data_IF_724019002759
#
_entry.id   IF_724019002759
#
_cell.length_a   1.000
_cell.length_b   1.000
_cell.length_c   1.000
_cell.angle_alpha   90.00
_cell.angle_beta   90.00
_cell.angle_gamma   90.00
#
_symmetry.space_group_name_H-M   'P 1'
#
loop_
_entity.id
_entity.type
_entity.pdbx_description
1 polymer ?
#
# COMPACT_ATOMS: atom_id res chain seq x y z
N UNK A 1 36.46 0.30 39.82
CA UNK A 1 36.72 -0.90 40.70
C UNK A 1 37.98 -0.91 41.08
N UNK A 2 38.38 -0.92 41.98
CA UNK A 2 40.03 -0.63 42.24
C UNK A 2 40.59 -2.39 42.07
N UNK A 3 41.78 -2.14 41.40
CA UNK A 3 42.52 -3.24 41.56
C UNK A 3 43.23 -3.97 42.44
N UNK A 4 43.63 -5.25 42.80
CA UNK A 4 44.38 -5.62 44.06
C UNK A 4 45.62 -4.57 44.94
N UNK A 5 46.12 -3.61 43.98
CA UNK A 5 46.98 -2.87 44.17
C UNK A 5 46.10 -1.23 44.77
N UNK A 6 45.20 -1.20 44.56
CA UNK A 6 44.64 0.32 44.79
C UNK A 6 44.61 1.05 44.15
N UNK A 7 44.99 0.76 42.23
CA UNK A 7 44.52 1.96 41.83
C UNK A 7 43.27 1.39 40.66
N UNK A 8 42.77 3.17 40.59
CA UNK A 8 41.79 3.09 39.61
C UNK A 8 42.17 2.22 38.53
N UNK A 9 41.28 0.93 38.04
CA UNK A 9 40.57 0.97 36.91
C UNK A 9 40.00 1.51 36.16
N UNK A 10 40.84 2.59 35.20
CA UNK A 10 40.37 3.13 33.89
C UNK A 10 39.28 2.27 33.38
N UNK A 11 38.04 2.39 33.17
CA UNK A 11 37.63 1.63 32.33
C UNK A 11 37.74 2.23 30.44
N UNK A 12 38.40 1.71 30.41
CA UNK A 12 39.06 1.72 28.92
C UNK A 12 37.23 1.94 28.13
N UNK A 13 36.05 2.62 28.31
CA UNK A 13 35.51 2.26 26.96
C UNK A 13 36.13 2.73 25.52
N UNK A 14 36.53 1.68 25.14
CA UNK A 14 37.28 1.61 23.49
C UNK A 14 35.88 2.51 22.46
N UNK A 15 35.61 4.25 22.74
CA UNK A 15 35.14 4.88 21.94
C UNK A 15 36.39 4.41 20.83
N UNK A 16 34.75 3.86 19.70
CA UNK A 16 35.51 3.81 18.53
C UNK A 16 35.72 4.65 17.64
N UNK A 17 36.95 5.22 16.94
CA UNK A 17 36.87 6.34 15.98
C UNK A 17 35.83 7.03 15.21
N UNK A 18 35.14 8.01 15.38
CA UNK A 18 34.03 8.53 15.09
C UNK A 18 33.80 8.29 13.75
N UNK A 19 34.98 7.87 12.95
CA UNK A 19 35.29 7.31 11.35
C UNK A 19 34.58 6.00 10.99
N UNK A 20 35.15 5.09 11.87
CA UNK A 20 34.96 3.73 12.07
C UNK A 20 33.18 3.26 12.30
N UNK A 21 32.40 3.95 13.15
CA UNK A 21 30.98 4.05 13.62
C UNK A 21 30.88 4.75 11.92
N UNK A 22 31.00 5.63 11.82
CA UNK A 22 30.28 6.19 10.94
C UNK A 22 30.22 5.61 9.64
N UNK A 23 30.99 4.60 9.26
CA UNK A 23 31.43 3.57 8.17
C UNK A 23 30.61 2.47 8.24
N UNK A 24 30.19 2.46 9.46
CA UNK A 24 29.63 0.98 9.61
C UNK A 24 28.14 1.58 9.72
N UNK A 25 27.86 2.71 10.17
CA UNK A 25 26.23 2.89 9.76
C UNK A 25 25.89 3.47 8.26
N UNK A 26 26.91 3.69 7.29
CA UNK A 26 26.80 3.81 6.17
C UNK A 26 26.61 2.24 5.47
N UNK A 27 27.32 1.14 5.53
CA UNK A 27 27.51 0.01 5.11
C UNK A 27 25.98 -0.73 5.69
N UNK A 28 25.57 -0.45 7.04
CA UNK A 28 24.51 -0.82 7.64
C UNK A 28 22.93 -0.12 6.74
N UNK A 29 23.44 1.31 6.53
CA UNK A 29 21.98 1.72 5.80
C UNK A 29 22.06 1.15 3.69
N UNK A 30 23.26 0.68 3.50
CA UNK A 30 23.34 -0.19 2.17
C UNK A 30 22.60 -1.38 2.02
N UNK A 31 23.32 -1.93 3.40
CA UNK A 31 22.77 -3.23 3.55
C UNK A 31 21.28 -3.61 3.37
N UNK A 32 20.93 -2.84 4.57
CA UNK A 32 19.40 -2.43 4.61
C UNK A 32 18.40 -2.69 3.43
N UNK A 33 19.07 -1.31 2.56
CA UNK A 33 18.51 -0.97 1.60
C UNK A 33 18.38 -2.38 0.42
N UNK A 34 19.55 -2.65 0.33
CA UNK A 34 19.41 -3.93 -0.55
C UNK A 34 18.87 -5.30 -0.40
N UNK A 35 18.58 -5.38 1.03
CA UNK A 35 17.55 -6.10 1.92
C UNK A 35 16.34 -5.73 1.44
N UNK A 36 15.88 -4.27 1.67
CA UNK A 36 14.97 -3.74 0.87
C UNK A 36 14.33 -3.92 -0.40
N UNK A 37 15.44 -4.00 -1.33
CA UNK A 37 15.17 -3.78 -2.74
C UNK A 37 14.86 -4.87 -2.98
N UNK A 38 15.34 -6.50 -2.65
CA UNK A 38 15.28 -8.06 -2.73
C UNK A 38 13.84 -8.21 -2.55
N UNK A 39 13.35 -7.79 -1.07
CA UNK A 39 12.04 -8.32 -1.02
C UNK A 39 10.82 -7.70 -1.85
N UNK A 40 11.51 -6.06 -1.99
CA UNK A 40 10.36 -5.39 -3.10
C UNK A 40 10.52 -6.44 -4.00
N UNK A 41 11.71 -6.30 -4.98
CA UNK A 41 11.33 -7.34 -6.03
C UNK A 41 10.63 -8.84 -6.28
N UNK A 42 10.76 -9.70 -4.99
CA UNK A 42 9.92 -10.62 -4.57
C UNK A 42 8.83 -10.50 -4.97
N UNK A 43 8.45 -9.66 -4.04
CA UNK A 43 6.82 -9.07 -3.54
C UNK A 43 6.23 -8.53 -4.86
N UNK A 44 6.75 -7.34 -5.71
CA UNK A 44 5.87 -6.51 -6.67
C UNK A 44 6.45 -7.06 -8.10
N UNK A 45 7.46 -7.71 -7.97
CA UNK A 45 7.56 -8.17 -9.54
C UNK A 45 7.74 -9.84 -9.78
N UNK A 46 7.81 -10.76 -8.85
CA UNK A 46 7.75 -11.85 -8.79
C UNK A 46 6.63 -12.76 -8.26
N UNK A 47 6.24 -12.13 -7.13
CA UNK A 47 4.42 -12.32 -6.69
C UNK A 47 4.82 -13.62 -5.49
N UNK A 48 6.11 -13.47 -5.46
CA UNK A 48 7.04 -14.81 -4.28
C UNK A 48 7.16 -14.16 -3.23
N UNK A 49 6.50 -13.60 -1.61
CA UNK A 49 7.26 -12.78 -0.94
C UNK A 49 7.90 -14.05 0.33
N UNK A 50 8.76 -13.79 0.69
CA UNK A 50 9.95 -14.78 1.64
C UNK A 50 9.24 -14.39 2.98
N UNK A 51 9.13 -12.64 3.05
CA UNK A 51 8.89 -11.90 4.60
C UNK A 51 7.38 -11.74 4.16
N UNK A 52 6.86 -11.57 5.09
CA UNK A 52 5.57 -11.25 5.79
C UNK A 52 5.30 -9.41 5.81
N UNK A 53 4.29 -8.83 5.27
CA UNK A 53 4.08 -7.07 5.24
C UNK A 53 4.49 -6.93 6.06
N UNK A 54 4.15 -7.03 7.46
CA UNK A 54 4.84 -6.33 8.97
C UNK A 54 6.14 -6.94 8.97
N UNK A 55 6.99 -7.74 8.83
CA UNK A 55 8.35 -7.80 8.67
C UNK A 55 9.06 -6.53 7.48
N UNK A 56 8.21 -6.45 6.22
CA UNK A 56 9.07 -5.98 5.26
C UNK A 56 9.08 -4.09 5.79
N UNK A 57 7.30 -4.10 6.13
CA UNK A 57 7.29 -2.70 6.94
C UNK A 57 8.37 -2.15 8.15
N UNK A 58 8.91 -2.90 8.62
CA UNK A 58 9.42 -3.09 10.07
C UNK A 58 11.51 -2.66 9.32
N UNK A 59 11.41 -3.77 8.33
CA UNK A 59 12.22 -2.97 7.41
C UNK A 59 12.41 -1.61 6.94
N UNK A 60 11.61 -1.26 6.46
CA UNK A 60 11.69 0.30 5.97
C UNK A 60 11.36 1.22 7.17
N UNK A 61 10.67 0.87 8.28
CA UNK A 61 10.79 1.80 9.59
C UNK A 61 12.25 1.57 10.13
N UNK A 62 12.69 0.81 9.71
CA UNK A 62 14.38 0.87 10.45
C UNK A 62 14.97 1.76 9.26
N UNK A 63 14.79 1.75 7.86
CA UNK A 63 15.70 2.47 7.04
C UNK A 63 15.26 4.15 7.41
N UNK A 64 13.90 4.18 7.55
CA UNK A 64 13.76 5.47 7.30
C UNK A 64 14.00 6.20 8.71
N UNK A 65 14.53 5.53 10.13
CA UNK A 65 14.73 5.66 11.26
C UNK A 65 16.45 6.33 11.39
N UNK A 66 16.95 5.71 10.39
CA UNK A 66 18.76 5.61 10.22
C UNK A 66 18.43 6.86 9.31
N UNK A 67 17.75 7.20 8.03
CA UNK A 67 18.11 8.29 7.10
C UNK A 67 17.69 9.32 7.99
N UNK A 68 16.44 9.39 8.87
CA UNK A 68 16.28 10.59 9.71
C UNK A 68 17.14 11.17 10.96
N UNK A 69 18.46 9.80 11.14
CA UNK A 69 19.48 10.35 12.25
C UNK A 69 20.61 11.13 11.22
N UNK A 70 20.68 10.21 9.70
CA UNK A 70 21.88 10.73 8.61
C UNK A 70 21.24 11.00 7.72
N UNK A 71 20.58 12.59 7.78
CA UNK A 71 19.75 12.80 6.17
C UNK A 71 21.23 13.06 5.00
N UNK A 72 22.21 12.64 5.52
CA UNK A 72 23.33 13.46 4.39
C UNK A 72 23.59 12.05 3.37
N UNK A 73 22.80 10.83 4.58
CA UNK A 73 22.87 9.46 3.82
C UNK A 73 22.47 9.34 3.15
N UNK A 74 21.04 10.30 2.84
CA UNK A 74 19.74 9.43 2.13
C UNK A 74 20.14 9.45 0.46
N UNK A 75 19.69 8.66 -0.38
CA UNK A 75 20.20 8.45 -2.48
C UNK A 75 18.65 8.95 -2.30
N UNK A 76 18.64 9.29 -3.52
CA UNK A 76 17.48 9.43 -4.39
C UNK A 76 16.88 7.93 -4.71
N UNK A 77 18.14 7.14 -5.09
CA UNK A 77 17.43 5.61 -5.64
C UNK A 77 17.11 4.98 -4.11
N UNK A 78 17.24 5.81 -2.78
CA UNK A 78 16.50 4.82 -1.37
C UNK A 78 15.30 4.20 -1.86
N UNK A 79 15.05 3.16 -1.22
CA UNK A 79 13.52 2.39 -1.20
C UNK A 79 12.71 3.06 -0.63
N UNK A 80 12.70 4.19 0.44
CA UNK A 80 11.88 5.30 1.29
C UNK A 80 11.62 6.19 0.24
N UNK A 81 12.01 6.62 -0.50
CA UNK A 81 12.08 7.56 -1.46
C UNK A 81 11.80 7.07 -2.51
N UNK A 82 11.05 5.58 -3.11
CA UNK A 82 10.41 5.24 -4.14
C UNK A 82 9.28 3.77 -3.76
N UNK A 83 8.27 4.01 -3.86
CA UNK A 83 6.99 2.90 -4.17
C UNK A 83 7.63 1.77 -5.23
N UNK A 84 7.92 0.54 -5.04
CA UNK A 84 8.42 -0.66 -5.28
C UNK A 84 7.30 -0.84 -6.52
N UNK A 85 7.83 -1.56 -7.40
CA UNK A 85 6.82 -2.30 -8.69
C UNK A 85 7.46 -1.57 -10.11
N UNK A 86 7.87 -2.54 -10.72
CA UNK A 86 8.05 -1.77 -12.38
C UNK A 86 6.97 -2.37 -13.07
N UNK A 87 6.37 -1.68 -13.87
CA UNK A 87 5.40 -2.20 -15.04
C UNK A 87 6.54 -3.24 -16.05
N UNK A 88 5.45 -4.57 -15.94
CA UNK A 88 5.84 -5.52 -16.69
C UNK A 88 5.86 -5.56 -18.18
N UNK A 89 6.74 -5.96 -18.80
CA UNK A 89 6.99 -5.46 -20.62
C UNK A 89 5.56 -6.03 -21.15
N UNK A 90 4.94 -6.95 -20.67
CA UNK A 90 3.78 -8.02 -21.28
C UNK A 90 2.85 -7.11 -21.86
N UNK A 91 2.25 -6.14 -20.91
CA UNK A 91 0.96 -5.16 -20.70
C UNK A 91 1.55 -3.30 -20.74
N UNK A 92 1.16 -2.63 -21.70
CA UNK A 92 0.95 -1.18 -21.79
C UNK A 92 1.38 -0.51 -20.95
N UNK A 93 2.44 0.81 -20.50
CA UNK A 93 2.32 1.49 -19.64
C UNK A 93 1.34 2.56 -19.37
N UNK A 94 0.83 2.72 -18.35
CA UNK A 94 0.39 3.50 -17.95
C UNK A 94 0.51 4.96 -17.17
N UNK A 95 0.92 5.97 -17.63
CA UNK A 95 1.11 7.05 -16.40
C UNK A 95 0.22 8.05 -16.08
N UNK A 96 0.08 7.80 -14.56
CA UNK A 96 -0.95 8.51 -14.03
C UNK A 96 -0.78 9.99 -13.69
N UNK A 97 -2.20 10.71 -14.26
CA UNK A 97 -1.77 11.73 -13.83
C UNK A 97 -2.10 12.31 -12.53
N UNK A 98 -2.47 11.77 -11.98
CA UNK A 98 -1.87 12.06 -10.28
C UNK A 98 -1.39 10.61 -10.02
N UNK A 99 -0.15 11.02 -9.32
CA UNK A 99 0.84 10.11 -8.39
C UNK A 99 -0.13 9.35 -7.49
N UNK A 100 -0.01 7.89 -7.37
CA UNK A 100 -0.93 6.96 -6.83
C UNK A 100 0.10 6.70 -5.39
N UNK A 101 0.02 7.75 -4.44
CA UNK A 101 0.92 7.68 -3.02
C UNK A 101 0.46 6.57 -2.20
N UNK A 102 1.49 6.34 -1.18
CA UNK A 102 1.41 5.21 -0.51
C UNK A 102 0.46 5.60 0.60
N UNK A 103 0.10 5.11 1.90
CA UNK A 103 -0.21 5.47 2.80
C UNK A 103 0.75 5.52 4.04
N UNK A 104 0.74 6.15 5.04
CA UNK A 104 1.70 6.40 6.11
C UNK A 104 1.18 5.17 6.92
N UNK A 105 1.73 4.29 7.53
CA UNK A 105 2.03 3.32 8.30
C UNK A 105 2.08 3.70 9.89
N UNK A 106 1.15 3.03 11.13
CA UNK A 106 1.17 3.40 11.99
C UNK A 106 1.19 1.39 13.04
N UNK A 107 1.97 1.83 13.66
CA UNK A 107 2.09 0.84 14.40
C UNK A 107 1.81 0.02 16.11
N UNK A 108 1.24 1.62 16.19
CA UNK A 108 0.83 1.92 17.81
C UNK A 108 -0.45 2.69 17.72
N UNK A 109 -0.90 3.29 19.21
CA UNK A 109 -2.07 3.88 19.43
C UNK A 109 -1.42 5.09 19.81
N UNK A 110 -0.18 5.09 20.28
CA UNK A 110 0.40 6.61 20.65
C UNK A 110 0.63 7.45 19.08
N UNK A 111 1.26 6.51 18.41
CA UNK A 111 1.59 6.73 16.87
C UNK A 111 -0.32 7.26 15.95
N UNK A 112 -1.52 6.37 16.36
CA UNK A 112 -2.46 7.22 16.23
C UNK A 112 -2.80 8.74 16.42
N UNK A 113 -2.97 8.72 18.02
CA UNK A 113 -3.09 10.00 19.05
C UNK A 113 -2.00 10.74 18.05
N UNK A 114 -0.48 10.73 17.88
CA UNK A 114 0.00 11.41 17.40
C UNK A 114 -0.39 12.23 16.22
N UNK A 115 -0.83 11.50 15.26
CA UNK A 115 -1.45 11.58 13.71
C UNK A 115 -2.83 12.61 14.03
N UNK A 116 -3.57 12.22 15.14
CA UNK A 116 -4.84 13.17 15.56
C UNK A 116 -4.73 14.31 15.37
N UNK A 117 -3.30 14.84 16.88
CA UNK A 117 -3.16 15.51 17.53
C UNK A 117 -2.97 16.95 16.33
N UNK A 118 -1.75 16.19 15.63
CA UNK A 118 -0.85 17.28 14.40
C UNK A 118 -2.07 17.52 12.94
N UNK A 119 -3.32 16.56 12.75
CA UNK A 119 -4.05 16.75 12.17
C UNK A 119 -5.05 18.00 12.75
N UNK A 120 -5.47 18.01 13.99
CA UNK A 120 -5.60 19.12 14.91
C UNK A 120 -5.59 20.06 14.96
N UNK A 121 -4.11 20.21 15.55
CA UNK A 121 -3.24 21.52 15.52
C UNK A 121 -3.52 22.58 14.04
N UNK A 122 -3.63 21.14 12.89
CA UNK A 122 -3.74 22.24 11.91
C UNK A 122 -4.51 22.56 11.21
N UNK A 123 -5.69 21.69 11.39
CA UNK A 123 -6.89 22.06 11.06
C UNK A 123 -8.17 22.07 11.99
N UNK A 124 -8.02 22.25 13.02
CA UNK A 124 -9.05 22.87 14.58
C UNK A 124 -9.09 20.94 15.23
N UNK A 125 -9.62 21.75 16.08
CA UNK A 125 -10.20 20.59 17.12
C UNK A 125 -11.53 19.76 16.91
N UNK A 126 -12.53 20.36 15.98
CA UNK A 126 -13.63 20.02 15.56
C UNK A 126 -13.43 19.16 13.83
N UNK A 127 -12.38 19.08 13.74
CA UNK A 127 -12.07 18.09 12.63
C UNK A 127 -12.62 16.71 12.61
N UNK A 128 -13.67 16.22 11.50
CA UNK A 128 -13.79 14.86 11.74
C UNK A 128 -13.27 13.70 10.86
N UNK A 129 -12.92 12.42 11.16
CA UNK A 129 -12.42 11.75 10.54
C UNK A 129 -12.86 10.62 9.90
N UNK A 130 -12.76 9.84 8.79
CA UNK A 130 -13.03 8.70 8.37
C UNK A 130 -12.23 7.38 8.77
N UNK A 131 -13.15 6.86 9.35
CA UNK A 131 -12.40 5.36 9.66
C UNK A 131 -12.98 4.26 8.50
N UNK A 132 -12.13 3.32 7.88
CA UNK A 132 -11.66 2.60 6.87
C UNK A 132 -11.35 1.63 6.75
N UNK A 133 -12.01 -0.04 6.42
CA UNK A 133 -11.14 -0.82 6.69
C UNK A 133 -9.79 -0.99 5.60
N UNK A 134 -8.85 -0.91 6.12
CA UNK A 134 -7.80 -1.22 4.89
C UNK A 134 -7.93 -2.57 4.00
N UNK A 135 -8.23 -2.88 2.76
CA UNK A 135 -8.37 -3.78 2.09
C UNK A 135 -7.08 -4.28 1.82
N UNK A 136 -6.57 -5.68 1.70
CA UNK A 136 -5.51 -5.71 1.05
C UNK A 136 -5.74 -7.14 0.17
N UNK A 137 -4.83 -6.31 -0.88
CA UNK A 137 -5.46 -6.58 -2.32
C UNK A 137 -4.21 -5.50 -3.25
N UNK A 138 -4.43 -5.36 -4.17
CA UNK A 138 -4.36 -4.67 -5.51
C UNK A 138 -4.58 -3.65 -5.70
N UNK A 139 -3.57 -2.16 -5.58
CA UNK A 139 -4.60 -0.84 -5.97
C UNK A 139 -4.49 -0.92 -7.28
N UNK A 140 -5.74 -0.61 -7.84
CA UNK A 140 -5.75 0.14 -9.42
C UNK A 140 -6.56 1.42 -9.23
N UNK A 141 -6.19 2.33 -10.91
CA UNK A 141 -7.07 3.73 -10.69
C UNK A 141 -8.34 3.22 -11.85
N UNK A 142 -9.38 3.55 -11.53
CA UNK A 142 -10.30 3.11 -12.98
C UNK A 142 -10.96 4.72 -13.41
N UNK A 143 -10.96 4.67 -14.55
CA UNK A 143 -10.96 6.10 -15.55
C UNK A 143 -11.95 5.80 -15.83
N UNK A 144 -13.38 6.69 -16.11
CA UNK A 144 -14.99 6.97 -16.61
C UNK A 144 -14.71 7.54 -17.43
N UNK A 145 -14.90 7.92 -18.51
CA UNK A 145 -15.40 9.21 -19.33
C UNK A 145 -16.99 8.69 -20.22
N UNK A 146 -17.69 9.77 -19.17
CA UNK A 146 -19.26 10.12 -20.03
C UNK A 146 -19.95 9.28 -19.52
N UNK A 147 -19.34 8.23 -17.97
CA UNK A 147 -20.19 7.16 -17.41
C UNK A 147 -19.28 6.01 -17.77
N UNK A 148 -18.69 5.93 -19.06
CA UNK A 148 -18.38 4.45 -19.52
C UNK A 148 -16.54 4.24 -18.85
N UNK A 149 -16.05 3.15 -18.50
CA UNK A 149 -15.19 2.68 -18.40
C UNK A 149 -14.26 2.54 -19.38
N UNK A 150 -13.16 3.32 -19.63
CA UNK A 150 -11.90 3.73 -20.71
C UNK A 150 -10.93 3.26 -20.30
N UNK A 151 -10.81 3.24 -18.92
CA UNK A 151 -9.28 2.74 -18.59
C UNK A 151 -9.29 2.21 -17.12
N UNK A 152 -8.58 1.28 -17.22
CA UNK A 152 -8.20 0.61 -15.47
C UNK A 152 -6.50 0.23 -15.40
N UNK A 153 -5.93 0.77 -14.73
CA UNK A 153 -4.40 0.51 -14.30
C UNK A 153 -3.96 0.22 -13.27
N UNK A 154 -3.18 -0.77 -12.80
CA UNK A 154 -1.87 -0.93 -11.55
C UNK A 154 -1.28 0.52 -11.03
N UNK A 155 -1.26 0.71 -9.88
CA UNK A 155 -0.54 1.73 -9.20
C UNK A 155 0.93 1.41 -9.97
N UNK A 156 1.87 0.69 -9.88
CA UNK A 156 3.02 0.47 -10.38
C UNK A 156 3.79 0.86 -9.66
N UNK A 157 4.71 1.60 -9.47
CA UNK A 157 5.60 2.63 -8.79
C UNK A 157 4.93 3.68 -7.96
N UNK A 158 3.58 4.07 -8.69
CA UNK A 158 3.10 5.15 -7.81
C UNK A 158 2.52 6.53 -9.10
N UNK A 159 4.06 6.67 -10.16
CA UNK A 159 3.72 7.20 -11.37
C UNK A 159 3.72 6.66 -12.72
N UNK A 160 3.62 5.74 -13.18
CA UNK A 160 3.61 4.27 -13.94
C UNK A 160 2.87 3.27 -13.84
N UNK A 161 1.92 2.71 -14.06
CA UNK A 161 1.48 1.62 -14.05
C UNK A 161 1.03 0.56 -15.51
N UNK A 162 0.33 -0.46 -14.87
CA UNK A 162 0.14 -0.91 -16.21
C UNK A 162 -1.09 -1.40 -16.57
N UNK A 163 -1.76 -0.98 -17.94
CA UNK A 163 -3.03 -1.42 -18.22
C UNK A 163 -3.72 -2.78 -18.00
N UNK A 164 -4.44 -2.88 -17.30
CA UNK A 164 -5.01 -4.00 -17.08
C UNK A 164 -6.94 -3.97 -16.98
N UNK A 165 -7.36 -3.27 -18.29
CA UNK A 165 -8.64 -2.61 -18.57
C UNK A 165 -9.14 -3.84 -18.98
N UNK A 166 -8.87 -4.32 -19.56
CA UNK A 166 -9.79 -5.42 -20.27
C UNK A 166 -9.85 -6.77 -18.79
N UNK A 167 -9.17 -7.05 -18.34
CA UNK A 167 -9.01 -7.54 -17.51
C UNK A 167 -10.06 -6.98 -16.06
N UNK A 168 -9.69 -5.79 -15.66
CA UNK A 168 -10.58 -5.75 -14.86
C UNK A 168 -12.28 -5.15 -15.59
N UNK A 169 -12.31 -5.45 -16.57
CA UNK A 169 -13.87 -5.59 -17.51
C UNK A 169 -14.09 -7.30 -17.11
N UNK A 170 -12.96 -7.75 -16.52
CA UNK A 170 -13.83 -9.38 -16.05
C UNK A 170 -14.58 -9.32 -14.97
N UNK A 171 -14.10 -8.31 -13.74
CA UNK A 171 -14.99 -8.49 -12.30
C UNK A 171 -16.20 -8.25 -12.79
N UNK A 172 -17.15 -8.89 -11.96
CA UNK A 172 -18.59 -8.74 -11.74
C UNK A 172 -18.99 -7.18 -11.08
N UNK A 173 -18.16 -6.37 -10.08
CA UNK A 173 -17.90 -5.70 -9.41
C UNK A 173 -17.73 -3.88 -9.71
N UNK A 174 -17.16 -4.73 -11.21
CA UNK A 174 -16.82 -2.91 -12.15
C UNK A 174 -18.16 -2.97 -12.88
N UNK A 175 -18.73 -1.86 -12.84
CA UNK A 175 -19.58 -1.60 -13.79
C UNK A 175 -18.81 -1.05 -15.39
N UNK A 176 -19.16 -1.96 -16.78
CA UNK A 176 -18.31 -1.02 -17.64
C UNK A 176 -19.09 0.30 -18.01
N UNK A 177 -20.32 0.66 -17.16
CA UNK A 177 -21.45 1.91 -17.50
C UNK A 177 -21.85 2.55 -16.46
N UNK A 178 -21.37 3.62 -15.39
CA UNK A 178 -22.12 4.04 -14.63
C UNK A 178 -23.36 5.17 -14.70
N UNK A 179 -24.12 4.48 -13.56
CA UNK A 179 -25.42 5.14 -13.23
C UNK A 179 -26.15 6.51 -14.00
N UNK A 180 -24.84 7.24 -14.19
CA UNK A 180 -24.39 8.10 -14.73
C UNK A 180 -23.76 8.63 -15.66
N UNK A 181 -23.78 9.91 -16.46
CA UNK A 181 -22.91 9.77 -17.37
C UNK A 181 -21.67 11.36 -17.03
N UNK A 182 -20.86 10.60 -15.72
CA UNK A 182 -20.23 11.48 -14.92
C UNK A 182 -18.75 11.27 -15.31
N UNK A 183 -17.70 12.09 -15.60
CA UNK A 183 -16.29 11.95 -16.25
C UNK A 183 -15.98 11.72 -14.72
N UNK A 184 -15.33 10.76 -14.43
CA UNK A 184 -14.89 10.87 -13.21
C UNK A 184 -13.08 9.47 -12.88
N UNK A 185 -12.12 10.03 -12.63
CA UNK A 185 -10.90 8.59 -11.42
C UNK A 185 -11.71 8.44 -10.44
N UNK A 186 -11.12 7.39 -10.37
CA UNK A 186 -11.05 6.68 -9.02
C UNK A 186 -10.21 5.56 -8.29
N UNK A 187 -10.04 5.36 -7.18
CA UNK A 187 -9.14 4.27 -6.79
C UNK A 187 -9.93 3.04 -6.31
N UNK A 188 -9.62 1.87 -6.41
CA UNK A 188 -10.35 0.77 -5.74
C UNK A 188 -8.82 -0.04 -5.50
N UNK A 189 -9.44 -1.36 -4.69
CA UNK A 189 -8.17 -2.08 -4.30
C UNK A 189 -9.07 -3.25 -4.65
N UNK A 190 -8.48 -4.37 -5.75
CA UNK A 190 -8.93 -5.44 -6.12
C UNK A 190 -8.11 -6.51 -4.97
N UNK A 191 -9.20 -7.07 -4.61
CA UNK A 191 -9.21 -8.23 -3.86
C UNK A 191 -9.51 -9.37 -4.29
N UNK A 192 -9.17 -10.75 -3.65
CA UNK A 192 -9.75 -11.97 -3.89
C UNK A 192 -10.01 -12.73 -2.63
N UNK A 193 -11.54 -12.81 -2.61
CA UNK A 193 -12.85 -12.82 -1.77
C UNK A 193 -12.45 -14.42 -1.05
N UNK A 194 -12.61 -14.51 0.20
CA UNK A 194 -11.66 -15.38 0.90
C UNK A 194 -12.16 -17.12 0.26
N UNK A 195 -13.49 -17.14 0.02
CA UNK A 195 -14.22 -17.94 -0.34
C UNK A 195 -13.60 -18.51 -2.04
N UNK A 196 -12.97 -17.35 -3.08
CA UNK A 196 -12.41 -17.88 -4.24
C UNK A 196 -11.31 -18.15 -3.77
N UNK A 197 -10.83 -18.12 -2.88
CA UNK A 197 -9.17 -18.27 -2.84
C UNK A 197 -9.39 -19.86 -2.23
N UNK A 198 -9.83 -20.12 -0.71
CA UNK A 198 -10.21 -21.43 -1.02
C UNK A 198 -10.65 -22.66 -2.20
N UNK A 199 -11.32 -21.90 -3.13
CA UNK A 199 -11.98 -23.08 -3.57
C UNK A 199 -10.82 -23.01 -5.03
N UNK A 200 -10.07 -22.04 -5.38
CA UNK A 200 -8.96 -22.29 -6.39
C UNK A 200 -7.69 -23.02 -5.57
N UNK A 201 -7.79 -22.97 -4.33
CA UNK A 201 -6.38 -23.53 -3.85
C UNK A 201 -6.48 -25.15 -3.47
N UNK A 202 -7.86 -25.41 -3.44
CA UNK A 202 -8.52 -26.95 -3.15
C UNK A 202 -8.82 -27.21 -5.21
N UNK A 203 -9.12 -26.51 -6.03
CA UNK A 203 -8.65 -27.04 -7.00
C UNK A 203 -7.34 -27.44 -7.53
N UNK A 204 -6.11 -26.34 -6.83
CA UNK A 204 -4.87 -26.67 -7.10
C UNK A 204 -3.91 -27.81 -6.56
N UNK A 205 -4.73 -27.98 -5.55
CA UNK A 205 -4.30 -29.22 -4.62
C UNK A 205 -4.57 -30.84 -5.63
N UNK A 206 -6.13 -30.61 -5.91
CA UNK A 206 -6.96 -31.90 -6.58
C UNK A 206 -6.05 -31.90 -7.52
N UNK A 207 -5.19 -30.79 -8.41
CA UNK A 207 -4.61 -30.83 -9.61
C UNK A 207 -3.52 -31.51 -9.25
N UNK A 208 -2.66 -31.76 -8.20
CA UNK A 208 -1.07 -31.53 -8.12
C UNK A 208 -0.07 -30.18 -7.72
N UNK A 209 -1.27 -29.26 -7.86
CA UNK A 209 -0.50 -27.63 -8.29
C UNK A 209 0.10 -27.41 -6.81
N UNK A 210 1.05 -26.31 -7.39
CA UNK A 210 1.30 -26.24 -5.89
C UNK A 210 -0.15 -24.54 -5.44
N UNK A 211 -0.15 -24.43 -4.32
CA UNK A 211 -1.24 -23.35 -3.69
C UNK A 211 -0.86 -22.28 -3.76
N UNK A 212 -1.70 -21.10 -4.11
CA UNK A 212 -1.23 -19.77 -3.78
C UNK A 212 -1.28 -19.27 -2.62
N UNK A 213 -0.34 -18.38 -2.26
CA UNK A 213 0.51 -18.38 -0.59
C UNK A 213 -0.73 -17.68 0.02
N UNK A 214 -1.01 -15.91 -0.46
CA UNK A 214 -2.11 -15.69 0.31
C UNK A 214 -2.96 -14.98 -0.65
N UNK A 215 -4.35 -14.71 -0.29
CA UNK A 215 -5.49 -13.74 -0.98
C UNK A 215 -4.70 -12.58 -2.01
N UNK A 216 -4.13 -11.79 -1.58
CA UNK A 216 -3.62 -10.82 -2.06
C UNK A 216 -2.48 -10.83 -3.26
N UNK A 217 -1.44 -11.73 -2.74
CA UNK A 217 -0.79 -12.22 -4.30
C UNK A 217 -1.22 -12.75 -5.33
N UNK A 218 -2.25 -13.81 -5.04
CA UNK A 218 -3.50 -14.07 -6.07
C UNK A 218 -4.42 -13.85 -6.79
N UNK A 219 -5.19 -12.37 -6.19
CA UNK A 219 -5.39 -11.41 -6.58
C UNK A 219 -4.60 -10.70 -7.85
N UNK A 220 -3.23 -9.95 -7.00
CA UNK A 220 -2.25 -9.47 -8.00
C UNK A 220 -1.53 -10.36 -9.16
N UNK A 221 -1.55 -11.75 -8.88
CA UNK A 221 -0.96 -12.70 -9.98
C UNK A 221 -2.29 -13.07 -10.90
N UNK A 222 -3.70 -12.88 -10.59
CA UNK A 222 -4.42 -13.09 -11.22
C UNK A 222 -5.39 -12.23 -12.17
N UNK A 223 -4.78 -10.67 -11.61
CA UNK A 223 -5.46 -9.56 -12.63
C UNK A 223 -3.97 -9.15 -13.28
N UNK A 224 -2.74 -9.98 -13.63
CA UNK A 224 -1.50 -9.74 -14.41
C UNK A 224 -1.98 -10.92 -15.65
N UNK A 225 -2.59 -12.09 -15.10
CA UNK A 225 -2.63 -12.75 -16.78
C UNK A 225 -2.98 -12.45 -17.82
N UNK A 226 -2.16 -12.81 -18.61
CA UNK A 226 -2.63 -12.77 -20.17
C UNK A 226 -3.76 -13.11 -20.59
N UNK A 227 -4.78 -13.86 -19.91
CA UNK A 227 -6.11 -14.61 -20.93
C UNK A 227 -6.81 -13.96 -19.57
N UNK A 228 -8.38 -13.13 -20.46
CA UNK A 228 -8.96 -12.53 -19.42
C UNK A 228 -9.69 -13.30 -18.41
N UNK A 229 -10.01 -14.63 -19.26
CA UNK A 229 -10.74 -15.47 -18.73
C UNK A 229 -10.41 -16.05 -17.30
N UNK A 230 -9.16 -16.37 -17.28
CA UNK A 230 -8.48 -16.66 -15.85
C UNK A 230 -8.76 -15.78 -14.91
N UNK A 231 -9.05 -14.19 -15.54
CA UNK A 231 -9.90 -13.49 -14.09
C UNK A 231 -11.27 -13.66 -13.88
N UNK A 232 -11.67 -13.73 -14.74
CA UNK A 232 -13.59 -14.19 -14.59
C UNK A 232 -13.42 -15.68 -13.71
N UNK A 233 -12.56 -16.24 -14.55
CA UNK A 233 -13.03 -17.63 -13.18
C UNK A 233 -12.54 -17.51 -11.60
N UNK A 234 -11.55 -16.78 -11.38
CA UNK A 234 -11.21 -16.97 -10.06
C UNK A 234 -11.46 -15.22 -9.74
N UNK A 235 -12.53 -15.22 -10.47
CA UNK A 235 -14.12 -13.71 -9.30
C UNK A 235 -13.16 -13.13 -8.22
N UNK A 236 -12.03 -12.24 -8.73
CA UNK A 236 -11.84 -10.97 -7.87
C UNK A 236 -13.19 -9.78 -7.88
N UNK A 237 -12.88 -8.99 -6.92
CA UNK A 237 -13.48 -8.06 -6.55
C UNK A 237 -13.09 -6.90 -6.17
N UNK A 238 -13.64 -5.81 -6.09
CA UNK A 238 -12.88 -4.16 -5.70
C UNK A 238 -14.04 -4.01 -4.88
N UNK A 239 -13.05 -3.07 -3.96
CA UNK A 239 -13.99 -1.83 -3.34
C UNK A 239 -13.37 -0.49 -3.88
N UNK A 240 -14.08 0.15 -4.12
CA UNK A 240 -13.40 1.46 -4.16
C UNK A 240 -13.36 2.60 -3.06
N UNK A 241 -12.52 3.37 -2.74
CA UNK A 241 -11.86 4.19 -1.85
C UNK A 241 -11.57 5.35 -1.90
N UNK A 242 -11.38 6.15 -2.90
CA UNK A 242 -10.88 7.43 -3.28
C UNK A 242 -11.39 7.96 -4.68
N UNK A 243 -11.61 8.93 -4.63
CA UNK A 243 -11.82 9.67 -5.63
C UNK A 243 -10.90 10.87 -6.41
N UNK A 244 -10.34 10.25 -7.36
CA UNK A 244 -8.96 11.33 -7.38
C UNK A 244 -9.26 12.26 -8.89
N UNK A 245 -10.35 12.61 -9.75
CA UNK A 245 -10.56 13.52 -10.77
C UNK A 245 -11.95 13.25 -10.85
N UNK A 246 -12.41 14.28 -10.74
CA UNK A 246 -13.99 14.49 -10.59
C UNK A 246 -14.01 15.64 -11.52
N UNK A 247 -15.50 16.19 -12.10
CA UNK A 247 -15.79 17.54 -12.65
C UNK A 247 -16.69 18.06 -11.09
N UNK A 248 -17.16 17.15 -10.63
CA UNK A 248 -17.99 16.98 -9.46
C UNK A 248 -16.83 17.36 -8.28
N UNK A 249 -17.33 18.61 -7.62
CA UNK A 249 -16.77 18.61 -6.30
C UNK A 249 -17.20 18.47 -4.89
N UNK A 250 -16.87 17.94 -3.97
CA UNK A 250 -17.15 17.35 -2.83
C UNK A 250 -15.68 17.87 -2.07
N UNK A 251 -16.65 18.17 -0.33
CA UNK A 251 -16.26 19.00 0.15
C UNK A 251 -15.51 17.96 1.11
N UNK A 252 -15.93 16.88 1.58
CA UNK A 252 -15.25 15.80 2.13
C UNK A 252 -15.25 14.52 1.66
N UNK A 253 -14.50 14.04 2.36
CA UNK A 253 -13.61 12.35 1.46
C UNK A 253 -14.82 11.28 1.96
N UNK A 254 -16.28 11.52 2.42
CA UNK A 254 -17.13 11.04 2.95
C UNK A 254 -18.04 11.14 1.44
N UNK A 255 -18.34 12.57 1.65
CA UNK A 255 -19.38 13.00 0.24
C UNK A 255 -18.74 12.23 -1.06
N UNK A 256 -17.63 11.95 -1.41
CA UNK A 256 -17.07 11.63 -2.07
C UNK A 256 -17.19 10.33 -2.57
N UNK A 257 -17.49 9.34 -1.53
CA UNK A 257 -18.04 7.61 -1.30
C UNK A 257 -19.18 7.80 -1.49
N UNK A 258 -19.63 8.52 -0.90
CA UNK A 258 -21.40 8.29 -1.01
C UNK A 258 -22.21 8.51 -2.26
N UNK A 259 -20.97 9.18 -3.30
CA UNK A 259 -21.35 9.95 -4.53
C UNK A 259 -20.80 8.28 -5.19
N UNK A 260 -20.02 7.89 -5.19
CA UNK A 260 -19.19 6.82 -5.88
C UNK A 260 -20.49 5.72 -5.67
N UNK A 261 -20.95 5.33 -4.57
CA UNK A 261 -22.16 4.30 -4.22
C UNK A 261 -23.42 5.11 -4.60
N UNK A 262 -23.89 6.08 -5.10
CA UNK A 262 -24.85 6.47 -5.85
C UNK A 262 -24.81 6.27 -7.65
N UNK A 263 -23.79 6.05 -7.90
CA UNK A 263 -23.35 6.27 -9.28
C UNK A 263 -23.16 4.33 -9.30
N UNK A 264 -23.44 3.56 -8.74
CA UNK A 264 -22.79 1.87 -8.48
C UNK A 264 -21.76 1.46 -8.26
N UNK A 265 -21.08 2.09 -7.60
CA UNK A 265 -19.69 1.86 -7.38
C UNK A 265 -19.60 1.07 -6.45
N UNK A 266 -18.54 -0.38 -5.66
CA UNK A 266 -19.06 -0.69 -4.67
C UNK A 266 -17.86 0.36 -4.07
N UNK A 267 -17.98 0.46 -2.73
CA UNK A 267 -17.50 1.24 -1.76
C UNK A 267 -17.42 0.10 -0.32
N UNK A 268 -16.20 1.11 -0.44
CA UNK A 268 -16.03 0.05 1.28
C UNK A 268 -16.63 0.74 2.29
N UNK A 269 -16.98 0.13 2.86
CA UNK A 269 -18.01 0.47 4.33
C UNK A 269 -17.03 1.46 5.12
N UNK A 270 -17.17 2.73 5.80
CA UNK A 270 -16.61 3.79 6.84
C UNK A 270 -17.58 4.38 7.99
N UNK A 271 -16.54 4.48 8.90
CA UNK A 271 -17.68 5.38 9.92
C UNK A 271 -17.17 6.75 9.95
N UNK A 272 -17.82 7.56 10.17
CA UNK A 272 -17.83 9.33 10.77
C UNK A 272 -17.55 9.03 12.48
N UNK A 273 -16.06 9.97 12.22
CA UNK A 273 -15.70 9.98 14.03
C UNK A 273 -15.02 11.40 14.04
N UNK A 274 -15.97 12.17 15.03
CA UNK A 274 -15.71 13.13 15.69
C UNK A 274 -14.67 12.72 16.58
N UNK A 275 -13.36 13.31 16.72
CA UNK A 275 -12.13 12.69 17.56
C UNK A 275 -12.24 13.42 18.65
N UNK A 276 -12.96 12.91 19.71
CA UNK A 276 -12.19 13.24 21.28
C UNK A 276 -11.52 11.73 21.62
N UNK A 277 -10.27 12.11 21.99
CA UNK A 277 -8.85 11.18 22.25
C UNK A 277 -9.12 9.00 22.46
N UNK A 278 -10.77 9.19 23.04
CA UNK A 278 -11.10 8.18 23.41
C UNK A 278 -12.04 7.14 22.97
N UNK A 279 -12.27 8.12 21.26
CA UNK A 279 -13.52 6.81 20.19
C UNK A 279 -13.05 6.28 19.32
N UNK A 280 -11.47 7.02 18.68
CA UNK A 280 -10.77 5.91 17.72
C UNK A 280 -10.73 4.71 18.38
N UNK A 281 -10.35 4.22 19.50
CA UNK A 281 -10.72 2.73 20.21
C UNK A 281 -11.27 1.74 20.38
N UNK A 282 -12.74 2.55 19.48
CA UNK A 282 -14.20 1.53 20.34
C UNK A 282 -14.69 0.98 18.93
N UNK A 283 -13.91 1.22 17.86
CA UNK A 283 -14.50 0.59 16.28
C UNK A 283 -14.07 -0.95 15.88
N UNK A 284 -13.47 -1.11 17.24
CA UNK A 284 -13.31 -2.88 17.15
C UNK A 284 -13.30 -3.45 18.23
#
# INVERSE_FOLDING_TARGET
MLNLFGEEMQDNINEMPQDVEYNKIKQDIESLKDTIRYHNDLYYNQDEPEISDYEYDMLLKSLKKLEAKYPELVTKDSPTQRVGGKASSTFEEVKHDVAMQSLNDVFSFDEVKDFVEKVQEEYGKDVEFVVETKIDGLSVSLEYENGVLVRGSTRGNGLVGEDVTVNLKQLDSILPKLLTEDTIEVRGEVYMPHSSFEEINKRLEISGKAQMANPRNAAAGTLRQLDPKLVNERKLSIFVFNVQKSEKKFNTHSESLDYCKTVGMNIIEYSKVAVRHRQCFKVY
#
